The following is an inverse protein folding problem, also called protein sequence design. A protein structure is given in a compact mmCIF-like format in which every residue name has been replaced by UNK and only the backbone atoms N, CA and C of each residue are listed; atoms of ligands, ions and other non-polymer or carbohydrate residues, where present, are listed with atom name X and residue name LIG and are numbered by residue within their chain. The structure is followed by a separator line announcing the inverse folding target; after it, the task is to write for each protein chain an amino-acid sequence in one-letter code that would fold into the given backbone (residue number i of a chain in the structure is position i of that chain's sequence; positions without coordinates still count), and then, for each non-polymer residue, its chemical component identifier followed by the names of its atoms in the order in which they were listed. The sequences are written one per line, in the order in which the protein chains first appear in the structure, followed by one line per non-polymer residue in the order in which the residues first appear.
data_IF_744893193024
#
_entry.id   IF_744893193024
#
_cell.length_a   1.000
_cell.length_b   1.000
_cell.length_c   1.000
_cell.angle_alpha   90.00
_cell.angle_beta   90.00
_cell.angle_gamma   90.00
#
_symmetry.space_group_name_H-M   'P 1'
#
loop_
_entity.id
_entity.type
_entity.pdbx_description
1 polymer ?
#
# COMPACT_ATOMS: atom_id res chain seq x y z
N UNK A 1 -13.88 -7.29 -2.16
CA UNK A 1 -12.59 -8.33 -2.94
C UNK A 1 -11.12 -8.13 -1.81
N UNK A 2 -10.79 -7.53 -1.46
CA UNK A 2 -9.89 -7.26 -0.38
C UNK A 2 -10.13 -8.71 1.06
N UNK A 3 -11.34 -8.80 1.47
CA UNK A 3 -11.51 -9.60 2.56
C UNK A 3 -11.31 -11.28 1.63
N UNK A 4 -11.82 -11.27 0.68
CA UNK A 4 -11.48 -12.94 -0.37
C UNK A 4 -10.19 -12.84 -0.54
N UNK A 5 -8.99 -12.08 -0.32
CA UNK A 5 -7.63 -11.96 -0.19
C UNK A 5 -7.22 -12.52 0.76
N UNK A 6 -8.19 -11.55 2.19
CA UNK A 6 -7.54 -12.08 3.63
C UNK A 6 -8.02 -14.01 3.72
N UNK A 7 -9.12 -14.09 3.20
CA UNK A 7 -9.79 -15.09 3.55
C UNK A 7 -8.46 -16.64 2.77
N UNK A 8 -8.25 -15.76 1.72
CA UNK A 8 -7.15 -16.89 1.19
C UNK A 8 -5.35 -17.04 1.93
N UNK A 9 -4.99 -15.37 2.08
CA UNK A 9 -4.16 -15.80 3.52
C UNK A 9 -4.10 -16.63 4.53
N UNK A 10 -5.74 -16.07 4.77
CA UNK A 10 -5.47 -17.55 6.44
C UNK A 10 -5.72 -18.62 5.81
N UNK A 11 -5.94 -19.03 4.70
CA UNK A 11 -6.23 -20.40 4.67
C UNK A 11 -4.61 -20.80 4.11
N UNK A 12 -3.62 -19.91 3.90
CA UNK A 12 -2.20 -20.66 3.24
C UNK A 12 -1.05 -20.01 4.79
N UNK A 13 -2.07 -19.33 6.14
CA UNK A 13 -1.13 -19.31 7.07
C UNK A 13 -1.31 -20.97 7.75
N UNK A 14 -2.31 -21.59 7.71
CA UNK A 14 -3.11 -22.96 7.70
C UNK A 14 -2.24 -23.69 7.27
N UNK A 15 -1.90 -23.75 5.78
CA UNK A 15 -1.85 -24.37 4.86
C UNK A 15 0.26 -24.38 5.18
N UNK A 16 0.75 -23.38 5.87
CA UNK A 16 1.96 -23.29 6.56
C UNK A 16 2.31 -23.85 7.25
N UNK A 17 1.80 -23.77 8.62
CA UNK A 17 1.46 -24.58 9.53
C UNK A 17 1.53 -25.92 9.25
N UNK A 18 0.90 -27.32 8.02
CA UNK A 18 0.40 -28.33 8.00
C UNK A 18 1.88 -28.65 7.49
N UNK A 19 2.47 -27.65 6.51
CA UNK A 19 3.89 -28.08 6.03
C UNK A 19 5.41 -27.79 7.36
N UNK A 20 4.89 -27.54 8.32
CA UNK A 20 5.56 -27.27 9.70
C UNK A 20 6.65 -26.19 9.21
N UNK A 21 6.19 -25.07 8.22
CA UNK A 21 6.52 -23.90 8.03
C UNK A 21 6.39 -22.79 9.00
N UNK A 22 7.04 -23.08 10.19
CA UNK A 22 6.36 -21.89 11.68
C UNK A 22 6.87 -20.88 11.47
N UNK A 23 7.72 -20.28 10.47
CA UNK A 23 8.90 -19.11 10.43
C UNK A 23 7.84 -18.50 9.06
N UNK A 24 7.01 -18.98 8.28
CA UNK A 24 6.90 -18.52 6.92
C UNK A 24 5.62 -18.02 7.65
N UNK A 25 4.85 -19.43 7.91
CA UNK A 25 3.44 -19.37 8.49
C UNK A 25 2.89 -17.97 9.33
N UNK A 26 4.27 -17.38 10.95
CA UNK A 26 3.89 -16.50 11.57
C UNK A 26 4.08 -15.13 10.86
N UNK A 27 5.27 -15.13 9.81
CA UNK A 27 5.29 -13.86 8.95
C UNK A 27 4.15 -13.86 8.21
N UNK A 28 3.14 -14.33 7.60
CA UNK A 28 1.81 -14.71 7.36
C UNK A 28 0.88 -14.43 7.99
N UNK A 29 1.17 -14.86 8.83
CA UNK A 29 0.19 -14.31 10.17
C UNK A 29 -0.19 -12.95 10.69
N UNK A 30 1.24 -12.45 10.87
CA UNK A 30 1.69 -11.13 11.18
C UNK A 30 0.86 -9.92 10.19
N UNK A 31 1.24 -10.73 8.39
CA UNK A 31 0.50 -10.00 7.43
C UNK A 31 -1.07 -9.61 7.38
N UNK A 32 -1.83 -10.87 7.91
CA UNK A 32 -2.77 -11.10 7.85
C UNK A 32 -3.77 -10.30 8.98
N UNK A 33 -2.96 -10.31 9.94
CA UNK A 33 -3.31 -8.93 11.76
C UNK A 33 -3.19 -7.62 10.46
N UNK A 34 -2.23 -7.32 10.19
CA UNK A 34 -2.71 -6.04 9.54
C UNK A 34 -3.37 -5.74 8.54
N UNK A 35 -3.52 -6.48 7.73
CA UNK A 35 -4.93 -6.66 6.71
C UNK A 35 -6.15 -6.35 7.19
N UNK A 36 -6.21 -7.19 8.58
CA UNK A 36 -7.55 -7.12 8.72
C UNK A 36 -7.44 -6.17 9.92
N UNK A 37 -6.67 -5.35 10.35
CA UNK A 37 -6.68 -3.80 11.18
C UNK A 37 -7.29 -2.56 9.96
N UNK A 38 -6.71 -2.51 8.85
CA UNK A 38 -7.28 -1.66 7.72
C UNK A 38 -8.51 -2.22 7.16
N UNK A 39 -9.10 -3.40 7.83
CA UNK A 39 -10.72 -3.42 7.66
C UNK A 39 -11.77 -2.98 8.96
N UNK A 40 -10.69 -3.28 10.14
CA UNK A 40 -11.38 -2.71 11.31
C UNK A 40 -11.41 -0.93 11.93
N UNK A 41 -10.59 -0.49 10.82
CA UNK A 41 -10.44 1.14 11.48
C UNK A 41 -11.26 1.83 10.49
N UNK A 42 -12.94 1.31 9.68
CA UNK A 42 -13.82 2.01 9.48
C UNK A 42 -13.73 3.23 8.51
N UNK A 43 -12.16 3.67 8.17
CA UNK A 43 -11.55 4.31 7.37
C UNK A 43 -10.56 3.73 7.03
N UNK A 44 -9.82 3.99 5.53
CA UNK A 44 -9.01 2.92 5.08
C UNK A 44 -7.87 4.60 5.35
N UNK A 45 -6.79 4.34 6.44
CA UNK A 45 -5.60 4.78 6.49
C UNK A 45 -4.38 4.54 5.79
N UNK A 46 -4.32 5.35 4.86
CA UNK A 46 -3.88 5.35 3.39
C UNK A 46 -2.22 5.23 4.38
N UNK A 47 -1.83 5.75 5.21
CA UNK A 47 -0.40 5.04 5.74
C UNK A 47 -0.22 3.00 6.10
N UNK A 48 -1.54 2.54 7.20
CA UNK A 48 -1.60 1.86 7.32
C UNK A 48 -1.76 0.60 6.04
N UNK A 49 -2.33 1.06 4.50
CA UNK A 49 -2.40 0.13 3.93
C UNK A 49 -0.70 0.38 2.74
N UNK A 50 0.10 1.64 2.85
CA UNK A 50 1.09 1.00 2.55
C UNK A 50 1.93 0.50 3.18
N UNK A 51 2.18 0.30 4.72
CA UNK A 51 2.28 -0.83 5.57
C UNK A 51 2.48 -2.21 5.15
N UNK A 52 0.80 -2.37 4.84
CA UNK A 52 0.78 -3.57 4.46
C UNK A 52 0.82 -4.02 3.00
N UNK A 53 0.97 -3.34 2.06
CA UNK A 53 1.50 -3.95 0.92
C UNK A 53 2.84 -3.81 0.84
N UNK A 54 3.96 -3.23 1.73
CA UNK A 54 5.37 -3.27 1.54
C UNK A 54 5.23 -4.99 2.38
N UNK A 55 4.80 -4.81 3.19
CA UNK A 55 4.84 -5.86 4.51
C UNK A 55 4.34 -7.73 3.82
N UNK A 56 3.38 -7.74 2.70
CA UNK A 56 2.97 -8.26 1.34
C UNK A 56 4.19 -8.82 0.53
N UNK A 57 4.67 -7.80 0.00
CA UNK A 57 5.61 -7.75 -1.11
C UNK A 57 6.54 -8.40 -0.33
N UNK A 58 7.38 -7.93 0.89
CA UNK A 58 9.16 -8.32 1.04
C UNK A 58 8.94 -9.74 1.75
N UNK A 59 7.21 -10.52 1.96
CA UNK A 59 7.08 -11.93 2.14
C UNK A 59 6.80 -12.41 0.68
N UNK A 60 6.12 -11.86 -0.02
CA UNK A 60 6.08 -12.63 -1.24
C UNK A 60 7.61 -12.95 -1.90
N UNK A 61 8.47 -12.02 -2.00
CA UNK A 61 10.03 -12.13 -1.79
C UNK A 61 10.07 -13.23 -1.50
N UNK A 62 10.23 -13.72 -0.27
CA UNK A 62 11.25 -14.46 1.09
C UNK A 62 10.40 -15.66 0.29
N UNK A 63 9.30 -15.78 0.15
CA UNK A 63 8.47 -17.18 -0.34
C UNK A 63 8.72 -17.47 -1.67
N UNK A 64 8.98 -16.58 -2.73
CA UNK A 64 10.01 -16.89 -4.05
C UNK A 64 10.83 -17.74 -3.66
N UNK A 65 11.84 -16.91 -3.02
CA UNK A 65 13.30 -17.74 -2.73
C UNK A 65 13.14 -18.70 -1.99
N UNK A 66 12.46 -19.34 -0.96
CA UNK A 66 12.27 -20.55 -0.48
C UNK A 66 11.74 -21.53 -1.33
N UNK A 67 10.99 -21.13 -2.39
CA UNK A 67 9.69 -21.74 -3.44
C UNK A 67 11.17 -22.52 -4.19
N UNK A 68 11.86 -21.16 -4.70
CA UNK A 68 13.15 -21.15 -5.72
C UNK A 68 14.60 -22.69 -4.91
N UNK A 69 14.66 -22.55 -3.69
CA UNK A 69 15.27 -22.99 -2.78
C UNK A 69 14.99 -24.83 -2.98
N UNK A 70 13.85 -24.46 -2.42
CA UNK A 70 13.37 -26.35 -2.76
C UNK A 70 13.32 -26.73 -3.95
N UNK A 71 13.04 -25.78 -5.14
CA UNK A 71 13.04 -26.23 -6.26
C UNK A 71 14.32 -26.68 -7.13
N UNK A 72 15.66 -25.92 -6.37
CA UNK A 72 16.91 -26.49 -6.05
C UNK A 72 17.53 -27.93 -5.90
N UNK A 73 17.18 -27.91 -4.37
CA UNK A 73 17.42 -29.08 -3.77
C UNK A 73 16.70 -29.92 -3.98
N UNK A 74 15.78 -30.22 -4.31
CA UNK A 74 14.96 -31.38 -4.81
C UNK A 74 15.11 -32.22 -6.38
N UNK A 75 16.22 -33.30 -6.14
CA UNK A 75 16.46 -33.68 -7.56
C UNK A 75 15.42 -34.89 -8.20
N UNK A 76 14.24 -34.50 -8.15
CA UNK A 76 12.72 -34.89 -8.74
C UNK A 76 11.80 -33.65 -9.25
N UNK A 77 11.42 -34.09 -10.15
CA UNK A 77 9.85 -33.21 -11.13
C UNK A 77 8.96 -32.50 -9.74
N UNK A 78 8.97 -31.24 -9.80
CA UNK A 78 8.20 -30.84 -8.70
C UNK A 78 6.95 -31.24 -8.48
N UNK A 79 6.12 -31.85 -9.60
CA UNK A 79 5.06 -32.82 -9.89
C UNK A 79 5.73 -34.16 -10.07
N UNK A 80 5.45 -35.29 -9.28
CA UNK A 80 5.72 -36.66 -9.63
C UNK A 80 4.58 -37.77 -8.86
N UNK A 81 3.63 -37.96 -9.73
CA UNK A 81 2.95 -38.82 -9.42
C UNK A 81 2.96 -40.07 -8.47
N UNK A 82 4.52 -40.24 -8.32
CA UNK A 82 4.62 -41.60 -7.49
C UNK A 82 5.27 -40.90 -5.99
N UNK A 83 5.22 -39.89 -5.93
CA UNK A 83 6.01 -39.21 -4.71
C UNK A 83 4.59 -39.21 -3.98
N UNK A 84 4.49 -39.53 -1.94
CA UNK A 84 4.20 -39.23 -1.17
C UNK A 84 3.04 -37.91 -1.06
N UNK A 85 1.91 -38.19 -1.10
CA UNK A 85 0.91 -36.56 -1.66
C UNK A 85 1.14 -35.58 -0.60
N UNK A 86 1.86 -35.90 0.53
CA UNK A 86 2.40 -34.55 1.23
C UNK A 86 3.09 -33.78 0.80
N UNK A 87 4.01 -34.33 0.12
CA UNK A 87 5.52 -33.99 -1.06
C UNK A 87 4.48 -32.87 -2.14
N UNK A 88 3.51 -33.20 -2.85
CA UNK A 88 2.93 -32.61 -4.03
C UNK A 88 1.98 -31.19 -2.99
N UNK A 89 1.40 -31.74 -2.03
CA UNK A 89 0.74 -30.94 -1.09
C UNK A 89 1.51 -29.38 -1.16
N UNK A 90 2.94 -30.08 -0.51
CA UNK A 90 3.39 -28.82 -0.11
C UNK A 90 4.41 -27.81 -1.16
N UNK A 91 4.28 -28.81 -2.38
CA UNK A 91 4.87 -27.83 -3.79
C UNK A 91 3.93 -26.93 -3.81
N UNK A 92 2.59 -27.40 -4.07
CA UNK A 92 1.26 -26.46 -4.54
C UNK A 92 1.50 -25.47 -3.63
N UNK A 93 1.17 -25.83 -2.38
CA UNK A 93 1.05 -24.57 -1.16
C UNK A 93 2.42 -23.50 -1.14
N UNK A 94 3.83 -23.89 -1.61
CA UNK A 94 4.53 -23.20 -1.77
C UNK A 94 4.79 -22.36 -2.95
N UNK A 95 3.82 -22.99 -3.94
CA UNK A 95 3.90 -22.45 -5.48
C UNK A 95 2.80 -21.05 -5.16
N UNK A 96 1.45 -21.56 -4.83
CA UNK A 96 0.16 -20.35 -4.34
C UNK A 96 0.74 -19.54 -3.34
N UNK A 97 1.13 -19.97 -2.70
CA UNK A 97 1.86 -18.90 -1.45
C UNK A 97 2.14 -17.29 -2.10
N UNK A 98 3.72 -17.37 -3.07
CA UNK A 98 3.51 -15.70 -3.64
C UNK A 98 2.69 -15.96 -4.75
N UNK A 99 2.07 -16.64 -5.27
CA UNK A 99 0.95 -15.69 -5.58
C UNK A 99 -0.10 -15.06 -5.33
N UNK A 100 -0.81 -16.05 -3.97
CA UNK A 100 -1.28 -15.12 -2.93
C UNK A 100 -0.83 -14.06 -2.11
N UNK A 101 0.19 -13.67 -2.08
CA UNK A 101 0.99 -12.55 -1.42
C UNK A 101 1.27 -11.52 -2.53
N UNK A 102 1.63 -12.04 -3.59
CA UNK A 102 1.60 -10.89 -4.57
C UNK A 102 0.75 -10.19 -5.67
N UNK A 103 -0.83 -11.15 -5.41
CA UNK A 103 -2.02 -10.43 -5.82
C UNK A 103 -2.93 -9.48 -4.79
N UNK A 104 -2.34 -9.77 -3.80
CA UNK A 104 -2.55 -9.15 -2.15
C UNK A 104 -2.25 -8.14 -2.44
N UNK A 105 -0.68 -7.96 -2.79
CA UNK A 105 -0.10 -6.81 -2.85
C UNK A 105 -0.16 -5.81 -3.93
N UNK A 106 -0.60 -6.18 -5.22
CA UNK A 106 -1.03 -5.76 -6.34
C UNK A 106 -2.44 -4.88 -5.72
N UNK A 107 -3.30 -6.00 -5.48
CA UNK A 107 -4.80 -5.35 -5.13
C UNK A 107 -4.65 -4.56 -4.20
N UNK A 108 -3.75 -4.20 -3.10
CA UNK A 108 -3.85 -3.43 -1.88
C UNK A 108 -3.23 -2.23 -2.60
N UNK A 109 -1.65 -2.18 -3.56
CA UNK A 109 -1.80 -1.06 -3.87
C UNK A 109 -2.68 -0.16 -4.79
N UNK A 110 -3.83 -1.50 -5.64
CA UNK A 110 -4.36 -0.41 -6.62
C UNK A 110 -5.62 0.22 -5.34
N UNK A 111 -5.97 -0.55 -4.27
CA UNK A 111 -6.82 0.20 -3.39
C UNK A 111 -6.00 1.53 -2.81
N UNK A 112 -4.66 1.89 -2.42
CA UNK A 112 -3.80 2.70 -1.99
C UNK A 112 -3.65 3.83 -2.92
N UNK A 113 -3.88 3.39 -4.30
CA UNK A 113 -3.51 4.79 -5.76
C UNK A 113 -4.82 5.13 -5.76
N UNK A 114 -5.91 4.47 -5.37
CA UNK A 114 -7.44 5.17 -5.69
C UNK A 114 -7.46 5.76 -4.10
N UNK A 115 -7.20 5.95 -2.81
CA UNK A 115 -7.27 6.35 -1.65
C UNK A 115 -6.48 7.71 -1.70
N UNK A 116 -5.38 7.27 -2.27
CA UNK A 116 -4.26 8.37 -3.17
C UNK A 116 -5.12 9.73 -3.69
N UNK A 117 -5.66 9.12 -4.57
CA UNK A 117 -6.06 10.10 -5.69
C UNK A 117 -7.28 11.08 -5.17
N UNK A 118 -7.98 10.11 -4.45
CA UNK A 118 -9.22 10.75 -3.33
C UNK A 118 -8.46 11.46 -2.61
N UNK A 119 -7.75 11.70 -1.56
CA UNK A 119 -6.88 12.65 -0.71
C UNK A 119 -6.82 13.57 -1.61
N UNK A 120 -5.89 13.61 -2.55
CA UNK A 120 -4.91 14.92 -3.76
C UNK A 120 -6.28 15.43 -4.01
N UNK A 121 -7.32 15.42 -4.65
CA UNK A 121 -8.34 15.79 -5.11
C UNK A 121 -8.85 16.72 -3.60
N UNK A 122 -9.43 16.02 -2.64
CA UNK A 122 -10.28 16.93 -1.28
C UNK A 122 -8.76 18.19 -1.06
N UNK A 123 -7.68 17.73 -1.24
CA UNK A 123 -6.83 18.82 -1.13
C UNK A 123 -7.11 19.75 -2.03
N UNK A 124 -6.55 19.75 -3.71
CA UNK A 124 -6.74 20.35 -4.75
C UNK A 124 -8.16 21.37 -4.16
N UNK A 125 -9.18 20.80 -4.37
CA UNK A 125 -10.50 21.82 -3.98
C UNK A 125 -10.35 22.55 -3.04
N UNK A 126 -9.80 22.21 -1.41
CA UNK A 126 -9.68 22.96 -0.08
C UNK A 126 -8.67 24.31 -1.28
N UNK A 127 -7.50 23.97 -1.82
CA UNK A 127 -6.38 25.06 -2.25
C UNK A 127 -7.26 25.93 -2.88
N UNK A 128 -7.83 25.25 -4.17
CA UNK A 128 -9.33 25.63 -4.84
C UNK A 128 -9.68 26.78 -4.50
N UNK A 129 -10.44 26.57 -3.90
CA UNK A 129 -11.22 27.31 -2.78
C UNK A 129 -10.97 28.39 -2.68
N UNK A 130 -9.57 28.27 -1.12
CA UNK A 130 -8.97 29.01 -0.90
C UNK A 130 -8.26 30.13 -1.53
N UNK A 131 -7.89 29.90 -2.56
CA UNK A 131 -7.34 30.36 -3.96
C UNK A 131 -8.37 31.49 -4.31
N UNK A 132 -9.46 31.02 -5.11
CA UNK A 132 -10.85 31.77 -5.35
C UNK A 132 -11.38 32.48 -4.13
N UNK A 133 -11.34 32.40 -3.07
CA UNK A 133 -11.83 32.98 -2.05
C UNK A 133 -10.70 33.98 -2.03
N UNK A 134 -9.56 34.10 -1.97
CA UNK A 134 -8.37 35.23 -2.22
C UNK A 134 -8.29 35.93 -3.19
N UNK A 135 -8.82 35.57 -4.17
CA UNK A 135 -9.27 36.73 -5.38
C UNK A 135 -10.31 37.43 -5.38
N UNK A 136 -11.66 37.04 -5.27
CA UNK A 136 -12.69 37.30 -4.83
C UNK A 136 -12.31 38.40 -4.26
N UNK A 137 -11.86 38.60 -2.53
CA UNK A 137 -11.36 39.46 -1.95
C UNK A 137 -10.42 40.72 -2.29
N UNK A 138 -9.66 40.32 -3.94
CA UNK A 138 -9.36 41.03 -4.58
C UNK A 138 -9.92 42.00 -5.63
N UNK A 139 -11.26 41.67 -5.89
CA UNK A 139 -11.94 42.41 -6.35
C UNK A 139 -13.33 42.98 -6.05
N UNK A 140 -13.57 42.94 -4.49
CA UNK A 140 -14.76 43.99 -3.98
C UNK A 140 -13.84 45.11 -3.80
N UNK A 141 -13.82 46.02 -4.77
CA UNK A 141 -14.47 47.65 -3.72
C UNK A 141 -13.13 48.06 -2.84
N UNK A 142 -11.92 48.73 -3.67
CA UNK A 142 -11.37 49.60 -2.81
C UNK A 142 -12.64 50.91 -2.21
N UNK A 143 -13.07 50.86 -1.30
CA UNK A 143 -13.60 52.01 -0.28
C UNK A 143 -12.60 52.10 0.71
N UNK A 144 -11.43 51.90 0.70
CA UNK A 144 -10.23 52.27 1.53
C UNK A 144 -10.31 53.46 2.45
N UNK A 145 -10.90 53.09 3.80
CA UNK A 145 -11.20 54.83 4.62
C UNK A 145 -9.66 55.44 4.87
N UNK A 146 -9.30 56.26 4.18
CA UNK A 146 -7.55 57.09 3.90
C UNK A 146 -7.28 57.03 5.74
N UNK A 147 -6.47 56.30 5.98
CA UNK A 147 -5.17 56.03 6.93
C UNK A 147 -4.01 56.80 6.38
N UNK A 148 -3.94 58.21 6.78
CA UNK A 148 -2.91 58.75 6.70
C UNK A 148 -1.85 58.48 7.09
N UNK A 149 -0.92 57.69 6.27
CA UNK A 149 0.33 57.07 6.34
C UNK A 149 0.59 55.55 5.85
N UNK A 150 -0.12 55.40 5.58
CA UNK A 150 0.51 53.50 4.44
C UNK A 150 0.72 53.82 3.34
N UNK A 151 1.98 54.23 3.25
CA UNK A 151 2.81 53.88 1.60
C UNK A 151 2.98 53.01 1.56
N UNK A 152 2.24 51.31 0.11
CA UNK A 152 2.35 50.43 0.29
C UNK A 152 3.86 50.15 0.12
N UNK A 153 4.63 49.11 -0.16
CA UNK A 153 5.99 49.10 0.09
C UNK A 153 6.27 48.78 -1.41
N UNK A 154 6.73 50.20 -2.09
CA UNK A 154 7.76 49.78 -3.43
C UNK A 154 9.19 49.11 -3.38
N UNK A 155 8.73 47.72 -3.45
CA UNK A 155 10.27 47.15 -4.18
C UNK A 155 10.92 47.51 -4.88
N UNK A 156 12.09 48.06 -4.84
CA UNK A 156 12.57 48.49 -5.79
C UNK A 156 14.25 47.39 -6.16
N UNK A 157 13.87 46.75 -6.90
CA UNK A 157 14.74 45.38 -7.64
C UNK A 157 15.77 46.22 -7.87
N UNK A 158 16.73 46.25 -6.77
CA UNK A 158 17.97 46.36 -7.23
C UNK A 158 19.20 45.64 -8.04
N UNK A 159 19.34 45.67 -9.55
CA UNK A 159 20.16 44.68 -10.45
C UNK A 159 21.55 44.97 -9.89
N UNK A 160 22.19 43.85 -9.43
CA UNK A 160 23.60 44.32 -9.22
C UNK A 160 24.15 44.06 -10.60
N UNK A 161 24.54 45.21 -11.34
CA UNK A 161 25.04 44.91 -12.75
C UNK A 161 26.21 44.90 -12.81
N UNK A 162 27.26 43.60 -13.42
CA UNK A 162 28.66 43.54 -13.51
C UNK A 162 30.01 44.37 -12.59
#
# INVERSE_FOLDING_TARGET
YFLALLLGQAALVVGRFVIMDFWGGFLTFAALLMGALVISGGTIESQYCLYYVLMCLVIAIFDIILCVERGLHVKYSLLSRRAPLMFNVASVIFLLSPMIELAATALAAYIFLDAQEAEHRWLMTRYGTEASTRSDLGGYGRTQPDRPGFSPFRGECHHLGA
#
